data_IF_272094137221
#
_entry.id   IF_272094137221
#
_cell.length_a   1.000
_cell.length_b   1.000
_cell.length_c   1.000
_cell.angle_alpha   90.00
_cell.angle_beta   90.00
_cell.angle_gamma   90.00
#
_symmetry.space_group_name_H-M   'P 1'
#
loop_
_entity.id
_entity.type
_entity.pdbx_description
1 polymer ?
#
# COMPACT_ATOMS: atom_id res chain seq x y z
N UNK A 1 13.30 0.78 -25.42
CA UNK A 1 12.80 -0.21 -24.55
C UNK A 1 13.53 -1.77 -24.78
N UNK A 2 14.38 -2.50 -23.78
CA UNK A 2 15.46 -3.33 -23.98
C UNK A 2 14.96 -4.53 -24.27
N UNK A 3 14.37 -5.40 -24.33
CA UNK A 3 13.81 -6.96 -24.06
C UNK A 3 15.05 -7.49 -23.75
N UNK A 4 14.42 -8.55 -22.83
CA UNK A 4 15.03 -9.60 -22.29
C UNK A 4 15.01 -11.10 -23.55
N UNK A 5 16.29 -11.11 -23.77
CA UNK A 5 16.19 -12.64 -25.25
C UNK A 5 15.48 -13.59 -24.55
N UNK A 6 14.08 -14.36 -25.09
CA UNK A 6 14.17 -15.66 -25.36
C UNK A 6 12.67 -15.35 -24.06
N UNK A 7 12.58 -14.56 -23.54
CA UNK A 7 11.01 -13.67 -23.24
C UNK A 7 10.16 -13.63 -23.75
N UNK A 8 10.50 -13.24 -25.44
CA UNK A 8 9.90 -12.96 -26.30
C UNK A 8 8.24 -13.21 -26.81
N UNK A 9 8.37 -14.32 -26.52
CA UNK A 9 6.96 -15.29 -26.95
C UNK A 9 6.02 -14.96 -25.45
N UNK A 10 6.13 -14.80 -24.28
CA UNK A 10 5.80 -14.71 -22.90
C UNK A 10 4.90 -13.07 -22.97
N UNK A 11 3.38 -13.09 -22.42
CA UNK A 11 2.81 -12.43 -22.33
C UNK A 11 3.14 -11.21 -21.13
N UNK A 12 2.99 -10.08 -20.62
CA UNK A 12 3.78 -9.09 -20.19
C UNK A 12 3.59 -9.98 -18.61
N UNK A 13 2.63 -10.41 -17.99
CA UNK A 13 2.09 -10.60 -17.12
C UNK A 13 2.97 -12.34 -16.75
N UNK A 14 3.00 -12.88 -17.76
CA UNK A 14 4.26 -14.38 -17.45
C UNK A 14 5.79 -13.87 -17.28
N UNK A 15 6.03 -13.08 -17.91
CA UNK A 15 7.44 -12.25 -18.03
C UNK A 15 7.53 -11.70 -16.20
N UNK A 16 6.89 -10.94 -16.15
CA UNK A 16 6.99 -10.88 -14.71
C UNK A 16 6.75 -11.79 -13.66
N UNK A 17 6.31 -12.83 -13.63
CA UNK A 17 6.21 -14.05 -12.98
C UNK A 17 7.86 -14.74 -13.32
N UNK A 18 7.95 -14.83 -14.04
CA UNK A 18 9.60 -15.51 -15.07
C UNK A 18 10.50 -15.06 -14.22
N UNK A 19 10.50 -13.93 -14.48
CA UNK A 19 11.72 -12.62 -13.80
C UNK A 19 11.61 -12.69 -11.86
N UNK A 20 10.32 -13.11 -11.36
CA UNK A 20 10.24 -13.12 -9.88
C UNK A 20 9.99 -11.67 -9.52
N UNK A 21 9.35 -10.59 -10.49
CA UNK A 21 9.23 -9.12 -10.49
C UNK A 21 7.69 -8.72 -10.30
N UNK A 22 7.56 -7.91 -9.71
CA UNK A 22 6.25 -7.20 -9.31
C UNK A 22 6.05 -6.28 -10.51
N UNK A 23 4.79 -6.29 -10.69
CA UNK A 23 3.90 -5.14 -11.76
C UNK A 23 4.04 -3.72 -11.26
N UNK A 24 4.00 -2.67 -12.37
CA UNK A 24 4.28 -1.78 -11.75
C UNK A 24 3.09 -1.22 -10.71
N UNK A 25 2.09 -1.84 -11.15
CA UNK A 25 0.68 -1.36 -9.64
C UNK A 25 1.44 -1.95 -8.79
N UNK A 26 1.62 -3.34 -8.21
CA UNK A 26 2.02 -3.63 -6.94
C UNK A 26 3.10 -2.35 -6.38
N UNK A 27 4.23 -2.17 -7.47
CA UNK A 27 5.50 -1.20 -6.97
C UNK A 27 4.57 -0.34 -6.81
N UNK A 28 3.64 0.71 -7.28
CA UNK A 28 3.02 1.90 -6.98
C UNK A 28 2.05 1.56 -5.70
N UNK A 29 1.43 0.81 -5.28
CA UNK A 29 0.91 0.11 -4.06
C UNK A 29 1.85 0.40 -2.70
N UNK A 30 3.00 -0.33 -3.01
CA UNK A 30 4.10 -0.58 -1.94
C UNK A 30 4.46 0.93 -1.52
N UNK A 31 4.92 1.48 -2.66
CA UNK A 31 5.70 3.07 -2.82
C UNK A 31 4.54 3.84 -2.09
N UNK A 32 2.96 3.91 -2.35
CA UNK A 32 1.88 4.88 -1.56
C UNK A 32 1.81 4.31 -0.05
N UNK A 33 2.02 2.89 0.62
CA UNK A 33 2.07 2.50 1.45
C UNK A 33 3.05 2.54 2.30
N UNK A 34 4.65 2.46 1.96
CA UNK A 34 5.50 3.18 2.10
C UNK A 34 5.92 4.03 3.07
N UNK A 35 5.34 5.41 1.78
CA UNK A 35 4.94 6.69 2.35
C UNK A 35 4.10 6.97 3.54
N UNK A 36 2.75 6.21 3.40
CA UNK A 36 2.02 6.35 4.47
C UNK A 36 2.20 5.88 5.75
N UNK A 37 3.47 4.73 5.86
CA UNK A 37 3.98 4.19 7.29
C UNK A 37 4.53 5.33 7.95
N UNK A 38 5.27 5.85 7.15
CA UNK A 38 6.58 7.23 7.42
C UNK A 38 5.90 8.18 8.24
N UNK A 39 4.85 8.34 7.61
CA UNK A 39 3.72 9.76 7.79
C UNK A 39 3.30 9.55 9.39
N UNK A 40 2.54 7.96 9.73
CA UNK A 40 1.30 7.45 10.45
C UNK A 40 2.26 7.17 11.74
N UNK A 41 3.82 6.74 12.07
CA UNK A 41 4.29 5.90 12.66
C UNK A 41 5.85 6.54 12.89
N UNK A 42 6.50 6.62 11.58
CA UNK A 42 8.02 6.68 12.20
C UNK A 42 8.68 8.32 11.87
N UNK A 43 7.93 9.61 11.91
CA UNK A 43 8.56 10.83 11.60
C UNK A 43 7.75 12.01 11.68
N UNK A 44 6.68 12.08 11.55
CA UNK A 44 5.63 13.11 11.68
C UNK A 44 4.73 13.28 12.54
N UNK A 45 4.50 12.51 14.14
CA UNK A 45 4.40 13.04 15.33
C UNK A 45 3.26 14.37 15.39
N UNK A 46 4.44 15.16 14.64
CA UNK A 46 3.63 16.81 15.02
C UNK A 46 3.91 17.78 13.91
N UNK A 47 4.42 16.88 12.74
CA UNK A 47 3.94 18.09 11.48
C UNK A 47 3.18 17.29 10.73
N UNK A 48 2.53 15.76 10.82
CA UNK A 48 1.99 14.90 10.53
C UNK A 48 -0.18 15.61 10.65
N UNK A 49 -0.41 16.03 11.00
CA UNK A 49 -1.84 17.01 11.50
C UNK A 49 -2.75 17.56 10.45
N UNK A 50 -2.81 16.40 9.30
CA UNK A 50 -3.57 17.19 8.43
C UNK A 50 -4.04 16.34 6.91
N UNK A 51 -2.87 14.96 6.19
CA UNK A 51 -3.18 14.69 5.44
C UNK A 51 -4.18 13.58 5.33
N UNK A 52 -4.01 12.55 6.73
CA UNK A 52 -4.90 11.75 7.08
C UNK A 52 -5.33 11.67 8.84
N UNK A 53 -6.73 11.57 8.73
CA UNK A 53 -7.42 11.35 10.06
C UNK A 53 -7.43 9.83 10.61
N UNK A 54 -6.67 9.99 11.25
CA UNK A 54 -6.80 8.52 12.35
C UNK A 54 -8.06 8.12 12.95
N UNK A 55 -8.88 7.22 12.16
CA UNK A 55 -10.12 6.33 13.02
C UNK A 55 -9.90 5.62 13.85
N UNK A 56 -10.16 5.69 15.21
CA UNK A 56 -9.94 4.63 16.01
C UNK A 56 -11.15 4.06 16.06
N UNK A 57 -11.36 2.62 15.89
CA UNK A 57 -12.58 2.06 16.11
C UNK A 57 -12.35 0.78 16.86
N UNK A 58 -13.52 0.57 17.80
CA UNK A 58 -13.57 0.04 18.85
C UNK A 58 -14.75 -1.22 18.31
N UNK A 59 -15.20 -1.68 17.07
CA UNK A 59 -15.75 -2.33 16.63
C UNK A 59 -14.49 -3.51 15.26
N UNK A 60 -15.15 -4.62 16.12
CA UNK A 60 -14.61 -5.61 15.87
C UNK A 60 -14.15 -6.36 14.58
N UNK A 61 -13.28 -5.43 13.55
CA UNK A 61 -12.50 -5.91 12.51
C UNK A 61 -11.87 -5.69 12.01
N UNK A 62 -10.59 -6.77 12.01
CA UNK A 62 -9.45 -6.91 11.16
C UNK A 62 -8.20 -5.81 11.55
N UNK A 63 -8.21 -4.45 11.51
CA UNK A 63 -7.14 -3.43 11.94
C UNK A 63 -7.95 -2.32 12.95
N UNK A 64 -6.73 -1.79 13.49
CA UNK A 64 -6.86 -0.93 14.54
C UNK A 64 -6.38 0.07 14.04
N UNK A 65 -5.62 0.59 12.89
CA UNK A 65 -5.32 1.43 11.90
C UNK A 65 -5.90 2.15 11.27
N UNK A 66 -6.83 2.68 11.08
CA UNK A 66 -8.17 3.08 10.33
C UNK A 66 -7.18 4.33 9.63
N UNK A 67 -7.54 4.61 8.53
CA UNK A 67 -7.22 6.01 8.07
C UNK A 67 -8.97 6.22 7.49
N UNK A 68 -9.61 7.58 7.73
CA UNK A 68 -10.64 8.27 7.59
C UNK A 68 -10.33 8.57 5.80
N UNK A 69 -11.52 7.81 5.01
CA UNK A 69 -11.74 8.82 3.75
C UNK A 69 -12.48 9.79 3.80
N UNK A 70 -11.64 10.85 3.16
CA UNK A 70 -12.35 12.26 2.94
C UNK A 70 -13.07 12.39 1.94
N UNK A 71 -14.54 12.96 2.51
CA UNK A 71 -15.84 13.07 1.45
C UNK A 71 -14.85 13.89 0.23
N UNK A 72 -15.17 13.42 -0.66
CA UNK A 72 -14.83 14.20 -2.12
C UNK A 72 -16.46 14.21 -3.19
N UNK A 73 -16.49 15.29 -3.54
CA UNK A 73 -17.79 15.77 -4.71
C UNK A 73 -17.36 15.19 -6.18
N UNK A 74 -16.38 15.48 -6.22
CA UNK A 74 -15.36 14.99 -7.43
C UNK A 74 -14.54 13.69 -7.40
N UNK A 75 -14.92 12.82 -8.52
CA UNK A 75 -14.31 11.46 -9.13
C UNK A 75 -12.49 11.66 -9.17
N UNK A 76 -12.28 12.99 -9.85
CA UNK A 76 -10.81 13.47 -9.86
C UNK A 76 -9.78 12.89 -8.53
N UNK A 77 -10.61 13.13 -7.44
CA UNK A 77 -9.99 13.43 -5.89
C UNK A 77 -10.00 11.80 -5.59
N UNK A 78 -10.83 10.86 -5.90
CA UNK A 78 -10.23 9.57 -5.99
C UNK A 78 -9.21 8.93 -6.31
N UNK A 79 -7.89 9.53 -7.44
CA UNK A 79 -7.16 9.27 -7.82
C UNK A 79 -5.97 9.28 -7.04
N UNK A 80 -6.13 10.65 -6.11
CA UNK A 80 -5.50 11.14 -5.42
C UNK A 80 -4.08 10.36 -4.37
N UNK A 81 -3.02 10.52 -3.93
CA UNK A 81 -2.32 9.62 -2.98
C UNK A 81 -3.43 9.49 -1.68
N UNK A 82 -3.81 10.20 -1.44
CA UNK A 82 -4.34 10.42 0.21
C UNK A 82 -5.44 9.43 -0.07
N UNK A 83 -6.61 9.14 -1.24
CA UNK A 83 -7.02 8.58 -0.82
C UNK A 83 -7.21 6.82 -1.45
N UNK A 84 -5.95 7.13 -2.33
CA UNK A 84 -5.56 5.51 -2.88
C UNK A 84 -4.73 4.64 -1.70
N UNK A 85 -4.21 5.33 -0.81
CA UNK A 85 -3.61 5.27 0.29
C UNK A 85 -4.60 4.29 1.37
N UNK A 86 -5.79 5.04 1.56
CA UNK A 86 -6.82 4.51 2.59
C UNK A 86 -7.52 3.48 2.47
N UNK A 87 -8.14 2.99 0.71
CA UNK A 87 -8.30 1.77 0.31
C UNK A 87 -7.32 0.95 0.76
N UNK A 88 -6.30 0.94 -0.08
CA UNK A 88 -5.22 -0.18 0.81
C UNK A 88 -4.98 -0.29 1.52
N UNK A 89 -4.50 0.64 2.34
CA UNK A 89 -4.39 0.33 4.00
C UNK A 89 -5.42 -0.28 5.13
N UNK A 90 -6.71 0.27 4.57
CA UNK A 90 -7.83 -0.50 5.53
C UNK A 90 -7.62 -1.61 4.90
N UNK A 91 -7.32 -2.27 3.96
CA UNK A 91 -7.43 -3.87 3.83
C UNK A 91 -6.79 -4.63 4.39
N UNK A 92 -5.14 -4.30 4.58
CA UNK A 92 -4.46 -4.77 5.73
C UNK A 92 -4.68 -5.29 7.03
N UNK A 93 -3.95 -6.53 6.71
CA UNK A 93 -4.44 -7.30 8.32
C UNK A 93 -3.91 -6.64 9.48
N UNK A 94 -4.33 -6.16 10.88
CA UNK A 94 -3.46 -5.66 11.72
C UNK A 94 -2.27 -6.03 11.98
N UNK A 95 -2.09 -7.32 11.95
CA UNK A 95 -0.72 -7.45 12.26
C UNK A 95 0.34 -6.87 11.07
N UNK A 96 -0.03 -6.94 9.97
CA UNK A 96 0.84 -6.42 8.93
C UNK A 96 1.34 -4.52 9.87
N UNK A 97 0.20 -3.62 10.12
CA UNK A 97 0.07 -2.28 10.22
C UNK A 97 0.51 -2.04 11.62
N UNK A 98 0.63 -2.91 12.44
CA UNK A 98 1.08 -2.91 13.84
C UNK A 98 2.73 -3.40 14.22
N UNK A 99 3.62 -3.18 12.92
CA UNK A 99 5.01 -3.47 12.70
C UNK A 99 5.41 -2.11 13.42
N UNK A 100 6.89 -2.31 13.86
CA UNK A 100 7.56 -1.29 14.50
C UNK A 100 8.63 -0.51 13.63
N UNK A 101 8.70 -1.06 12.62
CA UNK A 101 9.60 -0.55 11.30
C UNK A 101 8.89 -0.93 10.16
N UNK A 102 9.93 -0.01 8.91
CA UNK A 102 8.96 -0.26 7.58
C UNK A 102 9.48 -1.35 7.29
N UNK A 103 11.22 -1.65 7.36
CA UNK A 103 11.41 -3.28 7.25
C UNK A 103 10.89 -4.31 7.73
N UNK A 104 9.82 -4.52 9.01
CA UNK A 104 9.04 -5.35 9.21
C UNK A 104 8.21 -5.13 8.46
N UNK A 105 7.54 -4.27 8.17
CA UNK A 105 6.34 -3.86 7.16
C UNK A 105 6.60 -4.80 5.61
N UNK A 106 7.80 -4.66 5.45
CA UNK A 106 8.19 -4.62 3.77
C UNK A 106 8.59 -6.28 3.65
N UNK A 107 9.10 -6.94 4.73
CA UNK A 107 8.91 -8.63 4.89
C UNK A 107 7.61 -9.06 5.10
N UNK A 108 6.57 -8.67 6.19
CA UNK A 108 4.86 -8.78 5.85
C UNK A 108 4.08 -8.82 4.41
N UNK A 109 4.72 -7.36 3.60
CA UNK A 109 3.94 -6.51 2.46
C UNK A 109 4.83 -8.17 1.16
N UNK A 110 5.77 -8.90 1.62
CA UNK A 110 6.33 -9.67 0.44
C UNK A 110 5.46 -11.24 0.57
N UNK A 111 5.40 -11.38 2.12
CA UNK A 111 5.02 -12.15 2.15
C UNK A 111 3.04 -12.46 2.10
N UNK A 112 2.07 -11.22 2.33
CA UNK A 112 1.01 -10.77 2.50
C UNK A 112 0.28 -10.87 1.44
N UNK A 113 1.13 -10.25 0.27
CA UNK A 113 0.26 -9.56 -1.16
C UNK A 113 0.78 -10.66 -2.55
N UNK A 114 1.19 -11.96 -2.06
CA UNK A 114 0.84 -13.01 -2.89
C UNK A 114 -0.61 -13.47 -3.13
N UNK A 115 -1.33 -12.44 -2.51
CA UNK A 115 -3.00 -12.80 -2.87
C UNK A 115 -3.75 -11.39 -3.12
N UNK A 116 -3.05 -10.52 -3.23
CA UNK A 116 -3.72 -9.46 -3.56
C UNK A 116 -3.33 -9.00 -4.56
N UNK A 117 -4.13 -8.05 -5.80
CA UNK A 117 -4.43 -8.19 -7.16
C UNK A 117 -5.11 -9.32 -7.74
#
# INVERSE_FOLDING_TARGET
MKMIRGLEHLSYEDRLRELGLFSLEKRRIWGDLRAAFQYIKEAYRKAGEGLFTKAWSDRTMVNDFKLKEGRFRLDVRKKFFTMRVVRHWNRLPREAVEVPSLEVLKARWDGALGNMV
#
